data_IF_601740312878
#
_entry.id   IF_601740312878
#
_cell.length_a   1.000
_cell.length_b   1.000
_cell.length_c   1.000
_cell.angle_alpha   90.00
_cell.angle_beta   90.00
_cell.angle_gamma   90.00
#
_symmetry.space_group_name_H-M   'P 1'
#
loop_
_entity.id
_entity.type
_entity.pdbx_description
1 polymer ?
#
# COMPACT_ATOMS: atom_id res chain seq x y z
N UNK A 1 -6.96 -25.49 -10.74
CA UNK A 1 -6.15 -26.20 -9.63
C UNK A 1 -5.09 -25.43 -9.08
N UNK A 2 -4.59 -24.63 -9.19
CA UNK A 2 -4.04 -23.32 -8.22
C UNK A 2 -4.82 -22.53 -7.63
N UNK A 3 -5.87 -22.36 -8.21
CA UNK A 3 -7.38 -21.18 -7.70
C UNK A 3 -7.71 -22.16 -6.13
N UNK A 4 -8.10 -23.22 -6.45
CA UNK A 4 -8.91 -24.20 -5.32
C UNK A 4 -7.24 -24.58 -4.45
N UNK A 5 -5.97 -24.50 -4.72
CA UNK A 5 -5.12 -25.11 -3.39
C UNK A 5 -4.51 -23.25 -2.54
N UNK A 6 -5.05 -22.24 -3.54
CA UNK A 6 -4.56 -21.16 -2.77
C UNK A 6 -5.85 -21.09 -1.93
N UNK A 7 -6.98 -21.30 -2.21
CA UNK A 7 -8.52 -21.41 -1.05
C UNK A 7 -7.90 -22.16 -0.32
N UNK A 8 -7.52 -23.52 -0.28
CA UNK A 8 -7.99 -24.06 1.11
C UNK A 8 -6.11 -24.25 1.58
N UNK A 9 -5.27 -23.45 0.91
CA UNK A 9 -4.47 -23.18 2.63
C UNK A 9 -5.06 -21.57 3.02
N UNK A 10 -5.42 -20.73 2.51
CA UNK A 10 -6.23 -19.98 2.78
C UNK A 10 -7.56 -20.27 3.98
N UNK A 11 -8.32 -21.53 3.61
CA UNK A 11 -8.98 -21.46 4.95
C UNK A 11 -8.50 -22.32 5.95
N UNK A 12 -7.89 -22.92 5.54
CA UNK A 12 -6.77 -23.58 6.80
C UNK A 12 -6.27 -22.96 7.91
N UNK A 13 -5.74 -21.72 7.02
CA UNK A 13 -4.59 -21.02 7.76
C UNK A 13 -5.45 -20.17 9.17
N UNK A 14 -4.33 -20.02 10.34
CA UNK A 14 -4.82 -19.44 11.32
C UNK A 14 -3.91 -18.15 11.53
N UNK A 15 -3.07 -18.23 10.95
CA UNK A 15 -2.64 -16.90 10.42
C UNK A 15 -1.95 -16.61 9.17
N UNK A 16 -2.76 -15.04 8.70
CA UNK A 16 -2.24 -14.63 7.85
C UNK A 16 -2.17 -13.10 7.54
N UNK A 17 -0.74 -13.02 6.70
CA UNK A 17 -0.48 -11.85 6.52
C UNK A 17 0.14 -11.15 5.09
N UNK A 18 -0.86 -9.71 4.65
CA UNK A 18 -0.97 -9.27 3.48
C UNK A 18 -0.61 -8.39 3.16
N UNK A 19 0.61 -8.44 1.58
CA UNK A 19 1.03 -6.99 1.23
C UNK A 19 0.30 -6.92 0.27
N UNK A 20 0.18 -5.55 0.64
CA UNK A 20 -0.86 -4.76 -0.79
C UNK A 20 -0.43 -3.61 -1.62
N UNK A 21 -0.03 -3.75 -2.83
CA UNK A 21 0.57 -2.76 -3.54
C UNK A 21 -1.07 -1.38 -4.40
N UNK A 22 -0.45 -1.11 -5.65
CA UNK A 22 -1.31 0.60 -5.76
C UNK A 22 -2.24 -1.09 -7.08
N UNK A 23 -1.50 -2.11 -7.30
CA UNK A 23 -2.70 -2.63 -8.23
C UNK A 23 -3.99 -3.09 -7.71
N UNK A 24 -3.89 -3.44 -6.27
CA UNK A 24 -5.28 -3.71 -5.46
C UNK A 24 -6.37 -2.13 -5.48
N UNK A 25 -5.93 -0.98 -5.92
CA UNK A 25 -6.86 0.35 -5.91
C UNK A 25 -6.88 0.76 -6.97
N UNK A 26 -6.53 -0.13 -8.50
CA UNK A 26 -6.55 -0.06 -9.68
C UNK A 26 -8.30 -0.03 -10.21
N UNK A 27 -8.50 -0.97 -9.83
CA UNK A 27 -10.22 -1.13 -10.35
C UNK A 27 -10.98 -0.12 -9.21
N UNK A 28 -10.49 0.59 -8.63
CA UNK A 28 -10.97 2.12 -7.61
C UNK A 28 -10.93 3.33 -8.33
N UNK A 29 -10.43 2.93 -9.09
CA UNK A 29 -9.81 3.80 -10.19
C UNK A 29 -9.06 4.92 -10.09
N UNK A 30 -7.69 4.52 -8.45
CA UNK A 30 -6.52 5.05 -8.43
C UNK A 30 -5.59 5.24 -9.58
N UNK A 31 -4.58 5.26 -9.86
CA UNK A 31 -3.76 5.04 -10.86
C UNK A 31 -2.46 4.62 -9.93
N UNK A 32 -1.89 3.60 -10.91
CA UNK A 32 -1.02 2.21 -10.31
C UNK A 32 0.47 3.76 -10.58
N UNK A 33 1.11 3.41 -9.90
CA UNK A 33 2.72 4.06 -10.38
C UNK A 33 4.04 3.08 -11.43
N UNK A 34 3.59 1.90 -11.49
CA UNK A 34 4.37 1.17 -12.55
C UNK A 34 3.49 0.69 -13.62
N UNK A 35 3.80 0.02 -14.43
CA UNK A 35 3.12 -0.91 -15.74
C UNK A 35 2.29 0.01 -16.91
N UNK A 36 1.41 -0.50 -17.41
CA UNK A 36 0.79 0.09 -18.42
C UNK A 36 -0.14 1.97 -18.23
N UNK A 37 -0.15 2.39 -18.16
CA UNK A 37 -0.89 3.74 -18.00
C UNK A 37 -0.33 4.13 -16.21
N UNK A 38 1.09 3.72 -16.09
CA UNK A 38 1.20 3.82 -14.41
C UNK A 38 1.76 5.32 -14.53
N UNK A 39 1.50 6.09 -13.29
CA UNK A 39 2.39 7.47 -12.87
C UNK A 39 3.49 8.17 -13.75
N UNK A 40 4.41 6.91 -13.59
CA UNK A 40 6.00 7.22 -13.41
C UNK A 40 6.09 6.65 -15.06
N UNK A 41 5.44 6.61 -15.75
CA UNK A 41 5.12 7.12 -17.28
C UNK A 41 5.51 8.76 -17.44
N UNK A 42 4.70 9.41 -17.31
CA UNK A 42 4.75 10.57 -17.19
C UNK A 42 4.73 11.86 -16.39
N UNK A 43 5.78 10.82 -15.12
CA UNK A 43 5.74 12.02 -14.26
C UNK A 43 7.48 11.39 -13.78
N UNK A 44 8.41 11.88 -13.39
CA UNK A 44 9.54 11.36 -12.73
C UNK A 44 9.50 11.36 -11.30
N UNK A 45 9.86 10.56 -10.32
CA UNK A 45 10.16 10.10 -9.12
C UNK A 45 10.68 11.27 -8.55
N UNK A 46 11.65 11.42 -9.30
CA UNK A 46 12.72 12.50 -8.77
C UNK A 46 12.15 13.86 -8.44
N UNK A 47 11.19 14.71 -9.38
CA UNK A 47 10.63 15.66 -9.45
C UNK A 47 9.67 16.03 -8.35
N UNK A 48 8.92 14.72 -8.13
CA UNK A 48 7.93 14.56 -7.38
C UNK A 48 7.79 14.02 -5.49
N UNK A 49 8.61 12.75 -5.56
CA UNK A 49 8.58 11.39 -4.36
C UNK A 49 10.10 11.71 -3.51
N UNK A 50 10.95 12.86 -3.77
CA UNK A 50 11.98 12.97 -2.95
C UNK A 50 11.80 13.99 -2.18
N UNK A 51 12.59 14.29 -0.56
CA UNK A 51 13.05 14.93 -0.05
C UNK A 51 13.46 16.91 -0.79
N UNK A 52 14.70 15.99 -2.02
CA UNK A 52 15.31 17.27 -2.53
C UNK A 52 14.49 17.80 -3.59
N UNK A 53 13.32 16.93 -4.07
CA UNK A 53 12.32 18.04 -4.59
C UNK A 53 10.91 18.81 -3.80
N UNK A 54 10.82 18.68 -2.97
CA UNK A 54 10.12 19.08 -2.23
C UNK A 54 11.16 19.96 -1.50
N UNK A 55 12.24 20.23 -1.27
CA UNK A 55 13.13 21.16 -0.93
C UNK A 55 13.22 22.38 -2.35
N UNK A 56 13.03 21.85 -3.46
CA UNK A 56 13.41 23.09 -4.62
C UNK A 56 12.50 23.57 -4.99
N UNK A 57 10.95 22.44 -5.01
CA UNK A 57 10.42 23.41 -5.50
C UNK A 57 8.48 22.83 -4.53
N UNK A 58 8.49 22.82 -2.98
CA UNK A 58 7.11 22.67 -2.73
C UNK A 58 6.11 22.90 -3.43
N UNK A 59 5.70 23.80 -4.10
CA UNK A 59 4.71 24.55 -4.67
C UNK A 59 4.19 23.18 -5.84
N UNK A 60 5.50 23.00 -6.72
CA UNK A 60 4.99 21.63 -7.24
C UNK A 60 4.09 20.55 -7.21
N UNK A 61 5.24 19.77 -5.85
CA UNK A 61 5.16 18.76 -5.30
C UNK A 61 3.70 18.66 -4.63
N UNK A 62 3.43 19.98 -3.78
CA UNK A 62 2.02 20.32 -3.49
C UNK A 62 0.86 19.87 -4.56
N UNK A 63 0.94 20.60 -5.34
CA UNK A 63 0.30 20.31 -6.91
C UNK A 63 -0.44 19.23 -7.39
N UNK A 64 0.98 18.35 -7.59
CA UNK A 64 1.12 17.21 -7.58
C UNK A 64 -0.08 16.38 -6.55
N UNK A 65 0.40 16.54 -4.91
CA UNK A 65 -0.20 15.28 -4.56
C UNK A 65 -2.06 15.87 -4.16
N UNK A 66 -2.34 17.16 -4.46
CA UNK A 66 -3.62 18.02 -4.34
C UNK A 66 -4.27 17.09 -5.24
N UNK A 67 -3.61 17.13 -6.57
CA UNK A 67 -4.58 16.86 -7.60
C UNK A 67 -4.52 15.04 -7.79
N UNK A 68 -3.42 14.08 -6.96
CA UNK A 68 -3.90 12.99 -6.52
C UNK A 68 -4.87 12.59 -5.07
N UNK A 69 -4.89 13.71 -4.20
CA UNK A 69 -6.15 13.80 -3.59
C UNK A 69 -7.38 14.15 -4.37
N UNK A 70 -7.35 14.82 -5.09
CA UNK A 70 -8.93 14.45 -5.37
C UNK A 70 -9.30 13.75 -6.48
N UNK A 71 -8.43 13.09 -7.05
CA UNK A 71 -8.82 11.53 -7.46
C UNK A 71 -9.12 10.66 -6.65
N UNK A 72 -8.53 10.52 -5.59
CA UNK A 72 -8.79 9.23 -4.17
C UNK A 72 -9.63 9.82 -3.87
N UNK A 73 -10.15 10.87 -3.58
CA UNK A 73 -11.11 11.15 -3.07
C UNK A 73 -12.45 11.11 -3.49
N UNK A 74 -12.98 10.53 -5.10
CA UNK A 74 -14.00 9.74 -5.73
C UNK A 74 -14.04 8.57 -5.94
N UNK A 75 -12.63 7.85 -5.28
CA UNK A 75 -12.03 6.39 -5.11
C UNK A 75 -13.07 5.78 -4.30
N UNK A 76 -13.94 4.43 -4.12
CA UNK A 76 -14.57 3.53 -3.49
C UNK A 76 -13.58 2.15 -3.06
N UNK A 77 -13.50 1.57 -1.94
CA UNK A 77 -13.22 0.29 -1.86
C UNK A 77 -14.02 -0.70 -3.03
N UNK A 78 -13.35 -1.22 -3.73
CA UNK A 78 -13.63 -2.45 -4.65
C UNK A 78 -13.57 -3.96 -3.78
N UNK A 79 -14.21 -4.81 -4.57
CA UNK A 79 -14.06 -6.09 -3.94
C UNK A 79 -12.66 -6.71 -3.47
N UNK A 80 -11.95 -6.28 -4.08
CA UNK A 80 -10.34 -7.05 -3.16
C UNK A 80 -10.20 -6.25 -1.85
N UNK A 81 -10.66 -5.00 -1.69
CA UNK A 81 -10.55 -4.40 -0.10
C UNK A 81 -11.65 -4.97 0.55
N UNK A 82 -12.68 -5.26 0.29
CA UNK A 82 -13.96 -5.79 1.12
C UNK A 82 -13.81 -6.98 1.22
N UNK A 83 -13.02 -8.13 0.56
CA UNK A 83 -12.46 -9.36 0.89
C UNK A 83 -11.68 -9.79 2.14
N UNK A 84 -10.71 -8.52 1.90
CA UNK A 84 -9.58 -8.41 2.99
C UNK A 84 -10.26 -8.67 4.44
N UNK A 85 -11.20 -7.26 4.20
CA UNK A 85 -12.03 -7.47 5.55
C UNK A 85 -12.61 -8.59 6.15
N UNK A 86 -13.02 -9.11 5.27
CA UNK A 86 -13.65 -10.10 5.90
C UNK A 86 -12.60 -11.41 6.36
N UNK A 87 -11.56 -11.34 5.48
CA UNK A 87 -10.91 -12.64 5.84
C UNK A 87 -9.99 -11.46 6.76
N UNK A 88 -9.68 -10.81 7.42
CA UNK A 88 -9.09 -10.04 8.22
C UNK A 88 -10.34 -10.90 9.34
N UNK A 89 -11.90 -10.68 9.65
CA UNK A 89 -12.75 -11.32 10.47
C UNK A 89 -12.46 -13.09 11.23
N UNK A 90 -12.35 -13.38 9.48
CA UNK A 90 -11.84 -14.99 9.75
C UNK A 90 -10.70 -15.57 10.31
N UNK A 91 -10.05 -14.56 10.14
CA UNK A 91 -8.60 -15.18 10.57
C UNK A 91 -8.50 -15.22 11.82
N UNK A 92 -7.67 -16.18 12.79
CA UNK A 92 -7.14 -15.66 14.27
C UNK A 92 -6.39 -14.49 14.51
N UNK A 93 -5.24 -14.87 13.26
CA UNK A 93 -4.35 -13.90 13.42
C UNK A 93 -4.28 -13.00 11.92
N UNK A 94 -4.49 -11.53 11.94
CA UNK A 94 -4.74 -10.77 10.30
C UNK A 94 -3.70 -9.77 10.82
N UNK A 95 -3.09 -9.69 9.30
CA UNK A 95 -1.60 -8.35 9.64
C UNK A 95 -2.17 -8.13 8.04
N UNK A 96 -2.36 -6.79 7.54
CA UNK A 96 -2.70 -6.23 6.88
C UNK A 96 -1.32 -5.02 6.07
N UNK A 97 -0.90 -5.25 5.52
CA UNK A 97 0.63 -4.33 5.03
C UNK A 97 0.33 -3.60 3.97
N UNK A 98 0.66 -2.45 3.80
CA UNK A 98 0.70 -2.13 2.65
C UNK A 98 1.72 -0.67 2.39
N UNK A 99 1.40 -0.53 0.90
CA UNK A 99 2.44 0.42 0.61
C UNK A 99 1.59 1.36 0.09
N UNK A 100 0.33 1.28 0.05
CA UNK A 100 -0.32 2.43 -0.60
C UNK A 100 -0.63 3.62 0.76
N UNK A 101 -1.02 4.54 0.02
CA UNK A 101 -1.01 6.08 0.51
C UNK A 101 -2.60 6.18 0.66
N UNK A 102 -3.43 5.73 -0.39
CA UNK A 102 -4.64 6.46 -0.43
C UNK A 102 -5.81 5.83 0.78
N UNK A 103 -6.03 5.15 1.86
CA UNK A 103 -6.69 5.16 2.42
C UNK A 103 -7.94 4.50 2.61
N UNK A 104 -7.94 3.51 0.80
CA UNK A 104 -9.09 2.88 0.72
C UNK A 104 -9.41 1.62 1.92
N UNK A 105 -8.21 0.87 2.34
CA UNK A 105 -8.06 0.05 3.39
C UNK A 105 -9.02 0.18 4.48
N UNK A 106 -8.72 1.59 4.69
CA UNK A 106 -9.17 2.28 6.06
C UNK A 106 -10.96 2.23 5.48
N UNK A 107 -11.04 2.81 4.96
CA UNK A 107 -12.45 3.03 4.23
C UNK A 107 -13.15 2.33 3.71
N UNK A 108 -13.06 0.67 4.26
CA UNK A 108 -13.12 -0.48 3.89
C UNK A 108 -13.36 -1.29 4.89
N UNK A 109 -12.99 -0.66 6.22
CA UNK A 109 -13.26 -0.85 7.70
C UNK A 109 -12.11 -2.24 8.24
N UNK A 110 -11.09 -2.46 7.42
CA UNK A 110 -9.66 -2.72 7.76
C UNK A 110 -8.82 -2.15 8.95
N UNK A 111 -8.65 -3.21 10.00
CA UNK A 111 -8.45 -2.58 11.00
C UNK A 111 -6.93 -2.98 11.44
N UNK A 112 -6.26 -3.76 11.79
CA UNK A 112 -4.79 -4.11 11.59
C UNK A 112 -4.27 -3.85 10.29
N UNK A 113 -3.82 -2.59 9.78
CA UNK A 113 -3.25 -2.14 8.61
C UNK A 113 -1.56 -1.60 9.25
N UNK A 114 -0.48 -2.44 9.25
CA UNK A 114 0.40 -1.50 8.81
C UNK A 114 1.00 -0.73 7.60
N UNK A 115 0.82 0.70 7.58
CA UNK A 115 1.12 1.77 6.80
C UNK A 115 2.48 2.16 6.33
N UNK A 116 3.31 1.20 5.22
CA UNK A 116 4.54 1.10 4.95
C UNK A 116 5.08 2.77 4.74
N UNK A 117 4.06 3.37 3.86
CA UNK A 117 4.71 4.64 3.37
C UNK A 117 3.94 5.91 3.67
N UNK A 118 3.44 5.68 4.79
CA UNK A 118 2.44 6.74 5.31
C UNK A 118 1.37 7.15 4.56
N UNK A 119 0.18 8.14 5.11
CA UNK A 119 -0.96 8.36 4.56
C UNK A 119 -1.56 9.53 3.76
N UNK A 120 -1.67 9.84 2.18
CA UNK A 120 -1.95 11.29 1.22
C UNK A 120 -2.90 11.50 2.07
N UNK A 121 -3.48 11.40 3.40
CA UNK A 121 -4.95 12.07 3.86
C UNK A 121 -4.23 12.62 5.32
N UNK A 122 -2.80 12.47 5.67
CA UNK A 122 -1.75 13.23 6.65
C UNK A 122 -0.88 14.45 6.33
N UNK A 123 -0.87 15.33 6.98
CA UNK A 123 -0.31 16.25 6.63
C UNK A 123 1.02 16.77 7.66
N UNK A 124 2.11 16.52 8.10
CA UNK A 124 3.33 17.06 9.45
C UNK A 124 4.11 18.16 8.59
N UNK A 125 4.04 19.05 9.54
CA UNK A 125 5.17 19.94 10.08
C UNK A 125 6.50 19.62 9.20
N UNK A 126 7.25 20.81 8.85
CA UNK A 126 8.35 20.29 8.16
C UNK A 126 9.80 21.42 9.77
N UNK A 127 8.88 21.95 10.49
CA UNK A 127 10.08 22.23 11.63
C UNK A 127 9.14 22.15 12.95
N UNK A 128 8.18 21.48 13.11
CA UNK A 128 7.76 20.53 14.50
C UNK A 128 7.31 19.47 14.54
N UNK A 129 7.19 18.47 15.55
CA UNK A 129 6.40 17.22 14.75
C UNK A 129 5.31 16.95 15.41
N UNK A 130 4.34 17.85 14.52
CA UNK A 130 3.07 18.14 14.56
C UNK A 130 2.73 17.41 13.57
N UNK A 131 1.26 16.33 13.59
CA UNK A 131 0.77 15.71 12.38
C UNK A 131 -0.41 15.82 12.44
N UNK A 132 -1.17 15.85 11.29
CA UNK A 132 -2.96 16.09 11.51
C UNK A 132 -3.38 15.10 10.36
N UNK A 133 -4.02 14.67 10.53
CA UNK A 133 -5.39 14.77 9.21
C UNK A 133 -6.25 16.01 8.38
N UNK A 134 -5.86 15.72 7.00
CA UNK A 134 -6.43 16.82 6.45
C UNK A 134 -7.38 16.14 5.63
N UNK A 135 -8.67 16.30 5.08
CA UNK A 135 -9.48 15.90 3.84
C UNK A 135 -9.92 16.35 3.03
N UNK A 136 -9.17 18.02 3.18
CA UNK A 136 -9.68 19.00 2.17
C UNK A 136 -9.18 18.78 0.78
N UNK A 137 -10.32 18.62 -0.03
CA UNK A 137 -10.16 18.52 -1.63
C UNK A 137 -10.49 19.60 -2.60
N UNK A 138 -10.20 20.59 -3.33
CA UNK A 138 -8.71 20.83 -2.94
C UNK A 138 -8.29 21.41 -1.79
N UNK A 139 -7.27 21.83 -1.07
CA UNK A 139 -6.32 22.19 -0.55
C UNK A 139 -6.58 23.72 0.06
N UNK A 140 -6.77 24.37 0.64
CA UNK A 140 -7.41 25.84 1.06
C UNK A 140 -6.42 26.53 0.79
N UNK A 141 -5.11 26.48 0.96
CA UNK A 141 -3.68 26.73 0.71
C UNK A 141 -2.38 25.70 0.22
N UNK A 142 -1.92 26.09 -0.43
CA UNK A 142 -0.29 25.02 -1.41
C UNK A 142 0.57 26.17 -0.87
N UNK A 143 1.72 25.93 -0.47
CA UNK A 143 1.52 24.67 0.14
C UNK A 143 0.97 24.98 1.63
N UNK A 144 0.28 23.98 2.27
CA UNK A 144 -0.42 24.43 3.86
C UNK A 144 0.48 24.61 4.63
N UNK A 145 0.13 25.32 6.02
CA UNK A 145 0.86 25.63 7.13
C UNK A 145 0.63 24.97 8.68
N UNK A 146 1.57 25.00 8.69
CA UNK A 146 1.10 24.40 10.41
C UNK A 146 0.55 25.57 11.00
N UNK A 147 0.41 25.53 12.00
CA UNK A 147 -0.17 26.05 13.45
C UNK A 147 0.85 26.82 13.70
N UNK A 148 2.34 26.45 13.75
CA UNK A 148 3.36 26.90 14.09
C UNK A 148 4.18 28.23 13.32
N UNK A 149 3.37 28.08 11.76
CA UNK A 149 3.69 29.29 10.63
C UNK A 149 4.82 28.22 9.73
N UNK A 150 5.11 27.38 10.02
CA UNK A 150 6.25 26.55 9.48
C UNK A 150 5.05 25.91 8.21
N UNK A 151 5.58 25.53 6.66
CA UNK A 151 5.18 24.63 6.15
C UNK A 151 5.17 23.53 6.31
N UNK A 152 4.05 23.26 5.70
CA UNK A 152 4.03 21.42 6.31
C UNK A 152 4.07 20.67 4.15
N UNK A 153 4.10 19.53 4.91
CA UNK A 153 4.33 18.40 3.77
C UNK A 153 3.11 17.05 3.86
N UNK A 154 3.12 16.51 2.23
CA UNK A 154 2.26 15.39 3.07
C UNK A 154 3.22 14.39 3.79
N UNK A 155 2.24 13.96 4.65
CA UNK A 155 2.85 12.70 5.53
C UNK A 155 3.57 11.30 5.05
N UNK A 156 3.83 11.46 4.16
CA UNK A 156 4.29 9.82 2.85
C UNK A 156 5.65 10.14 3.16
N UNK A 157 6.19 8.65 3.05
CA UNK A 157 8.05 8.40 2.85
C UNK A 157 7.50 8.37 1.52
N UNK A 158 9.07 9.25 1.04
CA UNK A 158 9.38 9.67 -0.03
C UNK A 158 11.03 8.86 -0.16
N UNK A 159 10.90 8.46 -1.79
CA UNK A 159 12.52 7.90 -1.67
C UNK A 159 13.49 8.27 -1.45
N UNK A 160 14.51 7.63 -0.91
CA UNK A 160 15.21 8.06 -0.44
C UNK A 160 14.71 8.69 1.71
N UNK A 161 13.92 7.98 1.88
CA UNK A 161 13.29 8.38 3.24
C UNK A 161 13.10 6.80 3.69
N UNK A 162 13.71 6.83 5.18
CA UNK A 162 13.19 5.67 6.28
C UNK A 162 11.78 5.47 6.72
N UNK A 163 11.34 4.38 6.61
CA UNK A 163 9.98 4.04 6.88
C UNK A 163 10.13 4.62 8.26
N UNK A 164 8.64 4.70 8.64
CA UNK A 164 8.32 5.12 10.23
C UNK A 164 8.99 3.92 11.04
N UNK A 165 9.26 4.52 11.75
CA UNK A 165 10.27 3.50 13.13
C UNK A 165 9.11 2.71 13.56
N UNK A 166 9.89 0.80 13.48
CA UNK A 166 9.54 -0.24 13.89
C UNK A 166 8.03 -0.68 13.23
N UNK A 167 7.78 0.20 12.22
CA UNK A 167 6.44 -0.39 11.32
C UNK A 167 7.31 -1.99 10.43
N UNK A 168 8.21 -1.81 9.58
CA UNK A 168 8.91 -2.53 8.69
C UNK A 168 9.35 -3.55 9.58
N UNK A 169 9.67 -3.93 10.78
CA UNK A 169 9.94 -4.84 11.90
C UNK A 169 8.94 -5.58 12.26
N UNK A 170 7.70 -4.74 12.47
CA UNK A 170 6.07 -5.10 12.50
C UNK A 170 5.54 -6.27 11.88
N UNK A 171 5.83 -5.72 10.19
CA UNK A 171 5.38 -6.31 9.33
C UNK A 171 6.06 -7.53 8.93
N UNK A 172 7.60 -7.06 8.82
CA UNK A 172 8.70 -8.39 8.75
C UNK A 172 8.16 -9.51 9.72
N UNK A 173 7.90 -9.42 10.81
CA UNK A 173 7.46 -9.81 12.35
C UNK A 173 6.15 -11.07 11.85
N UNK A 174 5.03 -9.94 11.23
CA UNK A 174 3.59 -10.68 10.49
C UNK A 174 4.13 -11.56 9.72
N UNK A 175 5.43 -10.90 8.44
CA UNK A 175 5.38 -11.76 7.70
C UNK A 175 5.86 -13.45 7.66
N UNK A 176 6.78 -13.44 8.51
CA UNK A 176 7.76 -14.62 9.41
C UNK A 176 6.61 -15.24 9.71
N UNK A 177 5.61 -14.85 10.48
CA UNK A 177 5.11 -15.86 11.33
C UNK A 177 3.31 -16.64 10.81
N UNK A 178 3.48 -16.04 9.63
CA UNK A 178 1.94 -16.28 8.74
C UNK A 178 1.95 -17.55 8.27
N UNK A 179 1.16 -17.85 8.29
CA UNK A 179 1.26 -19.53 8.15
C UNK A 179 0.63 -19.08 6.15
N UNK A 180 -0.12 -18.60 6.00
CA UNK A 180 -0.49 -17.87 4.45
C UNK A 180 0.09 -16.35 4.58
N UNK A 181 0.70 -16.15 3.45
CA UNK A 181 1.09 -14.81 3.23
C UNK A 181 0.86 -14.22 1.68
N UNK A 182 -0.15 -13.23 1.62
CA UNK A 182 -0.58 -12.83 0.44
C UNK A 182 0.15 -11.66 -0.34
N UNK A 183 0.53 -11.91 -1.53
CA UNK A 183 1.18 -10.62 -2.09
C UNK A 183 0.44 -10.29 -3.44
N UNK A 184 -0.18 -8.70 -3.19
CA UNK A 184 -1.86 -8.60 -3.64
C UNK A 184 -1.09 -6.97 -4.50
N UNK A 185 -1.62 -7.04 -5.79
CA UNK A 185 -1.41 -5.78 -6.66
C UNK A 185 0.45 -4.94 -6.69
N UNK A 186 1.33 -5.97 -6.33
CA UNK A 186 2.48 -4.96 -6.72
C UNK A 186 3.13 -5.63 -7.30
N UNK A 187 4.07 -4.42 -7.76
CA UNK A 187 5.09 -5.35 -8.68
C UNK A 187 6.75 -5.64 -7.78
N UNK A 188 6.27 -5.78 -6.98
CA UNK A 188 7.50 -6.33 -5.88
C UNK A 188 9.21 -5.80 -6.06
N UNK A 189 9.18 -4.47 -6.71
CA UNK A 189 10.44 -3.96 -6.64
C UNK A 189 11.27 -2.63 -6.07
N UNK A 190 9.93 -2.29 -5.28
CA UNK A 190 10.00 -0.90 -3.90
C UNK A 190 10.75 -1.68 -2.79
N UNK A 191 12.31 -1.55 -2.45
CA UNK A 191 12.64 -2.14 -1.12
C UNK A 191 12.15 -1.28 0.08
N UNK A 192 12.06 -1.19 1.30
CA UNK A 192 12.18 -2.95 1.68
C UNK A 192 11.25 -3.33 1.47
N UNK A 193 10.07 -2.51 1.58
CA UNK A 193 8.70 -4.06 1.31
C UNK A 193 8.75 -5.23 0.25
N UNK A 194 9.02 -5.25 -0.97
CA UNK A 194 9.45 -6.30 -1.12
C UNK A 194 10.29 -7.45 -0.97
N UNK A 195 11.21 -7.00 0.59
CA UNK A 195 11.89 -7.93 0.96
C UNK A 195 11.03 -8.67 2.30
N UNK A 196 10.10 -8.16 2.57
CA UNK A 196 8.84 -9.08 3.31
C UNK A 196 8.37 -10.33 2.64
N UNK A 197 8.70 -10.72 1.19
CA UNK A 197 8.12 -12.19 0.16
C UNK A 197 9.36 -13.11 1.25
N UNK A 198 10.78 -12.48 0.79
CA UNK A 198 11.36 -13.97 1.20
C UNK A 198 11.72 -13.90 3.04
N UNK A 199 11.03 -12.89 4.05
CA UNK A 199 10.70 -13.04 5.73
C UNK A 199 10.00 -13.99 5.45
N UNK A 200 9.03 -14.13 5.06
CA UNK A 200 7.62 -14.87 4.75
C UNK A 200 7.65 -16.29 4.08
N UNK A 201 8.79 -16.55 3.41
CA UNK A 201 8.82 -17.64 3.08
C UNK A 201 9.80 -18.76 3.69
N UNK A 202 10.94 -17.98 4.25
CA UNK A 202 11.52 -18.09 5.60
C UNK A 202 10.91 -18.55 6.71
N UNK A 203 9.80 -17.90 7.26
CA UNK A 203 9.50 -18.54 7.75
C UNK A 203 8.08 -19.44 7.52
N UNK A 204 8.20 -19.85 6.49
CA UNK A 204 7.41 -21.09 6.14
C UNK A 204 6.28 -21.15 5.86
N UNK A 205 5.85 -19.70 5.76
CA UNK A 205 4.87 -19.17 4.73
C UNK A 205 4.36 -20.05 3.72
N UNK A 206 3.30 -20.34 3.29
CA UNK A 206 2.75 -20.52 1.69
C UNK A 206 2.48 -19.22 0.92
N UNK A 207 3.34 -18.83 0.00
CA UNK A 207 3.25 -17.39 -0.70
C UNK A 207 2.43 -17.42 -1.66
N UNK A 208 1.51 -16.63 -1.45
CA UNK A 208 0.31 -16.58 -2.96
C UNK A 208 0.70 -14.80 -3.40
N UNK A 209 0.49 -15.24 -4.89
CA UNK A 209 0.55 -13.76 -5.70
C UNK A 209 -0.60 -13.78 -6.48
N UNK A 210 -1.03 -12.26 -6.31
CA UNK A 210 -2.20 -12.37 -6.94
C UNK A 210 -2.06 -10.81 -7.73
N UNK A 211 -1.40 -10.82 -9.10
CA UNK A 211 -1.24 -9.92 -9.84
C UNK A 211 -1.55 -10.18 -11.24
N UNK A 212 -1.32 -8.48 -11.88
CA UNK A 212 -1.70 -8.99 -13.40
C UNK A 212 -0.59 -9.44 -14.29
N UNK A 213 0.58 -8.72 -13.85
CA UNK A 213 1.59 -9.02 -14.43
C UNK A 213 2.72 -10.23 -13.85
N UNK A 214 3.45 -10.47 -14.24
CA UNK A 214 4.44 -11.32 -13.66
C UNK A 214 5.79 -10.53 -13.06
N UNK A 215 5.93 -11.13 -11.75
CA UNK A 215 6.93 -10.07 -11.21
C UNK A 215 8.16 -10.73 -10.81
N UNK A 216 9.11 -10.48 -10.39
CA UNK A 216 10.63 -11.39 -10.09
C UNK A 216 10.41 -12.15 -8.84
N UNK A 217 8.99 -12.68 -7.86
CA UNK A 217 9.35 -13.34 -7.36
C UNK A 217 7.89 -14.53 -8.25
N UNK A 218 7.40 -14.40 -9.12
CA UNK A 218 6.36 -15.28 -9.52
C UNK A 218 6.63 -16.49 -9.90
N UNK A 219 8.16 -16.84 -10.17
CA UNK A 219 8.57 -18.11 -10.05
C UNK A 219 9.59 -19.33 -9.06
N UNK A 220 8.80 -17.73 -7.88
CA UNK A 220 9.37 -18.62 -6.27
C UNK A 220 8.47 -18.59 -5.08
N UNK A 221 6.96 -17.86 -5.91
CA UNK A 221 6.00 -18.16 -4.74
C UNK A 221 5.31 -19.60 -5.07
N UNK A 222 4.85 -20.05 -3.82
CA UNK A 222 3.58 -21.36 -3.94
C UNK A 222 3.10 -21.06 -5.08
N UNK A 223 1.68 -20.65 -5.29
CA UNK A 223 0.88 -19.73 -6.53
C UNK A 223 0.79 -18.42 -7.05
N UNK A 224 0.60 -18.36 -8.25
CA UNK A 224 0.55 -17.52 -8.93
C UNK A 224 -0.87 -17.23 -9.38
N UNK A 225 -1.46 -16.35 -9.27
CA UNK A 225 -2.27 -16.17 -9.47
C UNK A 225 -2.83 -14.74 -10.94
N UNK A 226 -2.99 -15.00 -11.99
CA UNK A 226 -2.92 -13.07 -13.28
C UNK A 226 -4.22 -13.20 -13.55
N UNK A 227 -5.08 -12.39 -12.01
CA UNK A 227 -6.48 -12.02 -11.82
C UNK A 227 -6.32 -10.31 -11.30
N UNK A 228 -6.97 -10.25 -11.38
CA UNK A 228 -7.34 -8.41 -10.63
C UNK A 228 -7.73 -8.92 -9.28
N UNK A 229 -7.03 -8.13 -8.72
CA UNK A 229 -7.34 -8.30 -6.80
C UNK A 229 -8.82 -8.58 -6.32
N UNK A 230 -9.78 -7.45 -7.22
CA UNK A 230 -11.57 -7.46 -6.93
C UNK A 230 -11.87 -8.95 -7.27
N UNK A 231 -11.54 -9.75 -8.19
CA UNK A 231 -12.10 -10.68 -8.95
C UNK A 231 -10.94 -11.65 -8.15
N UNK A 232 -9.50 -12.01 -7.63
CA UNK A 232 -9.41 -13.25 -6.80
C UNK A 232 -9.31 -13.19 -5.64
N UNK A 233 -9.49 -12.15 -4.75
CA UNK A 233 -9.94 -12.49 -3.31
C UNK A 233 -11.39 -12.89 -3.03
N UNK A 234 -12.00 -12.52 -3.31
CA UNK A 234 -13.52 -12.88 -3.23
C UNK A 234 -13.57 -14.76 -3.76
N UNK A 235 -13.04 -15.11 -4.51
CA UNK A 235 -12.89 -16.39 -4.93
C UNK A 235 -12.34 -17.28 -3.90
N UNK A 236 -10.86 -16.78 -3.49
CA UNK A 236 -10.08 -17.15 -2.50
C UNK A 236 -10.99 -17.60 -0.42
N UNK A 237 -12.62 -16.60 -1.09
CA UNK A 237 -12.95 -16.88 0.72
C UNK A 237 -13.87 -18.06 0.40
#
# INVERSE_FOLDING_TARGET
VDLERAREWLQAARSVAVLTGAGISAESGVPTFRGPGGLWRSYRPEDLATPAAFARDPNLVWQWYDWRRSLIAKALPNPGHKALVELERRAHHFTLITQNVDGLHDAAGSRHILKLHGDIWRVRCTACDLEWDDRSTPLPELPPRCRCGAMARPAIVWFGEALPDGVFEAAAHAAASAEVFLVVGTSAVVYPAAGLIPHARRGGARVIEINLEETAFSTSVDCSLRLKAGEALPLLL
#
